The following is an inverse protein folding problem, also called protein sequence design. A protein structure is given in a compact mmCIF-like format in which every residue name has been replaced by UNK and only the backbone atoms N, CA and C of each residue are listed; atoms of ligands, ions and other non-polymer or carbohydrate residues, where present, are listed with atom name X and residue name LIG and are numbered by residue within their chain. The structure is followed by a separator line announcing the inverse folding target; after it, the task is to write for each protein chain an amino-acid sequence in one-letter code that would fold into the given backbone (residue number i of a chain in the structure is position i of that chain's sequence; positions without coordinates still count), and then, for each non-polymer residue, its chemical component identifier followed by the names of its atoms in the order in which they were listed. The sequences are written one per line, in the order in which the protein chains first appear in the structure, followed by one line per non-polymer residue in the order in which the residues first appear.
data_IF_631878701956
#
_entry.id   IF_631878701956
#
_cell.length_a   1.000
_cell.length_b   1.000
_cell.length_c   1.000
_cell.angle_alpha   90.00
_cell.angle_beta   90.00
_cell.angle_gamma   90.00
#
_symmetry.space_group_name_H-M   'P 1'
#
loop_
_entity.id
_entity.type
_entity.pdbx_description
1 polymer ?
#
# COMPACT_ATOMS: atom_id res chain seq x y z
N UNK A 1 15.78 19.19 -10.50
CA UNK A 1 14.71 18.11 -11.10
C UNK A 1 13.65 17.74 -10.20
N UNK A 2 14.25 17.66 -8.84
CA UNK A 2 13.46 17.07 -8.04
C UNK A 2 12.49 17.23 -7.28
N UNK A 3 12.60 18.78 -6.63
CA UNK A 3 12.18 19.57 -6.00
C UNK A 3 10.98 20.17 -7.26
N UNK A 4 10.79 20.57 -8.22
CA UNK A 4 10.07 20.59 -9.46
C UNK A 4 8.97 19.68 -9.45
N UNK A 5 9.07 18.49 -9.22
CA UNK A 5 8.13 17.10 -9.49
C UNK A 5 8.03 17.19 -7.81
N UNK A 6 8.18 17.25 -6.94
CA UNK A 6 7.69 17.33 -5.47
C UNK A 6 7.24 18.32 -5.67
N UNK A 7 7.45 19.84 -5.85
CA UNK A 7 6.44 20.96 -5.47
C UNK A 7 4.96 21.10 -6.55
N UNK A 8 4.80 20.27 -7.75
CA UNK A 8 3.88 20.02 -8.59
C UNK A 8 2.91 18.66 -7.65
N UNK A 9 3.66 17.54 -7.27
CA UNK A 9 2.77 16.66 -6.71
C UNK A 9 2.28 17.13 -5.40
N UNK A 10 2.51 17.91 -4.98
CA UNK A 10 1.94 18.89 -3.31
C UNK A 10 0.56 20.03 -4.47
N UNK A 11 1.30 20.94 -5.25
CA UNK A 11 0.08 21.34 -5.43
C UNK A 11 -1.08 21.17 -6.04
N UNK A 12 -0.75 19.73 -6.88
CA UNK A 12 -1.86 18.94 -7.59
C UNK A 12 -2.71 18.53 -5.87
N UNK A 13 -1.83 18.02 -5.02
CA UNK A 13 -2.57 17.12 -3.46
C UNK A 13 -3.29 18.04 -3.16
N UNK A 14 -2.87 19.60 -2.98
CA UNK A 14 -3.63 20.86 -1.87
C UNK A 14 -5.00 21.02 -3.00
N UNK A 15 -4.65 21.04 -4.56
CA UNK A 15 -5.59 21.73 -5.30
C UNK A 15 -7.51 20.85 -4.85
N UNK A 16 -6.42 19.32 -5.11
CA UNK A 16 -7.51 18.04 -5.30
C UNK A 16 -8.57 18.42 -3.36
N UNK A 17 -7.42 18.47 -2.57
CA UNK A 17 -8.01 19.08 -0.93
C UNK A 17 -9.26 19.81 -1.51
N UNK A 18 -8.73 21.04 -1.60
CA UNK A 18 -9.60 21.77 -1.56
C UNK A 18 -10.90 22.27 -2.66
N UNK A 19 -11.09 21.36 -3.71
CA UNK A 19 -12.58 21.06 -4.63
C UNK A 19 -12.93 20.48 -3.82
N UNK A 20 -12.21 19.43 -3.15
CA UNK A 20 -12.93 18.17 -2.98
C UNK A 20 -13.85 18.41 -1.38
N UNK A 21 -14.62 18.57 -1.36
CA UNK A 21 -15.38 19.40 -0.22
C UNK A 21 -15.68 18.07 0.60
N UNK A 22 -16.39 16.87 -0.09
CA UNK A 22 -16.45 16.07 1.26
C UNK A 22 -15.46 15.17 1.73
N UNK A 23 -14.44 15.07 0.93
CA UNK A 23 -12.81 14.97 1.14
C UNK A 23 -12.75 15.45 2.63
N UNK A 24 -12.41 16.80 2.34
CA UNK A 24 -12.11 17.87 3.22
C UNK A 24 -12.61 17.89 4.62
N UNK A 25 -14.52 17.52 4.58
CA UNK A 25 -14.90 17.45 5.54
C UNK A 25 -14.66 16.18 6.24
N UNK A 26 -14.74 15.22 5.51
CA UNK A 26 -14.35 13.56 6.03
C UNK A 26 -13.01 13.81 7.06
N UNK A 27 -11.60 14.22 6.34
CA UNK A 27 -10.30 14.64 7.08
C UNK A 27 -10.55 14.93 8.53
N UNK A 28 -11.31 16.19 8.07
CA UNK A 28 -11.54 17.22 8.90
C UNK A 28 -12.33 16.48 10.33
N UNK A 29 -12.90 15.51 10.37
CA UNK A 29 -14.04 14.83 11.15
C UNK A 29 -12.59 13.82 11.58
N UNK A 30 -12.23 13.17 10.75
CA UNK A 30 -11.29 12.30 11.88
C UNK A 30 -10.02 12.25 12.24
N UNK A 31 -9.26 13.60 11.35
CA UNK A 31 -7.65 13.85 12.14
C UNK A 31 -7.93 15.41 12.45
N UNK A 32 -8.64 15.71 12.15
CA UNK A 32 -9.02 17.82 12.98
C UNK A 32 -8.03 18.32 11.84
N UNK A 33 -7.62 19.15 12.82
CA UNK A 33 -6.58 20.16 12.06
C UNK A 33 -5.61 19.56 11.70
N UNK A 34 -5.18 18.55 11.80
CA UNK A 34 -3.76 17.37 11.15
C UNK A 34 -4.35 17.30 9.79
N UNK A 35 -5.78 17.60 8.95
CA UNK A 35 -5.57 17.47 7.64
C UNK A 35 -5.21 17.27 6.44
N UNK A 36 -4.71 18.89 6.56
CA UNK A 36 -3.68 19.43 5.84
C UNK A 36 -2.61 18.58 5.90
N UNK A 37 -1.98 18.33 6.90
CA UNK A 37 -0.59 17.71 7.24
C UNK A 37 -0.63 16.08 6.37
N UNK A 38 -1.84 15.80 6.61
CA UNK A 38 -2.08 14.00 6.24
C UNK A 38 -1.53 14.41 4.48
N UNK A 39 -2.60 15.27 3.81
CA UNK A 39 -2.77 15.34 2.34
C UNK A 39 -1.16 15.93 1.69
N UNK A 40 -0.32 16.47 2.95
CA UNK A 40 0.91 16.66 2.42
C UNK A 40 1.62 16.06 2.93
N UNK A 41 1.55 14.68 3.47
CA UNK A 41 2.57 13.77 4.04
C UNK A 41 2.18 12.81 2.71
N UNK A 42 0.89 12.35 2.41
CA UNK A 42 0.47 11.38 1.43
C UNK A 42 1.30 11.78 -0.07
N UNK A 43 1.35 13.08 -0.14
CA UNK A 43 1.82 13.29 -1.82
C UNK A 43 3.12 13.78 -1.46
N UNK A 44 3.66 13.77 -0.38
CA UNK A 44 5.66 13.56 -0.86
C UNK A 44 5.58 11.95 -0.49
N UNK A 45 5.39 11.13 0.15
CA UNK A 45 5.37 9.59 -0.23
C UNK A 45 5.20 9.15 -1.50
N UNK A 46 3.91 9.66 -1.81
CA UNK A 46 3.70 9.37 -3.67
C UNK A 46 4.76 9.82 -4.35
N UNK A 47 5.39 10.93 -4.34
CA UNK A 47 6.28 11.74 -4.79
C UNK A 47 8.12 10.67 -4.66
N UNK A 48 7.94 10.28 -3.31
CA UNK A 48 8.96 9.62 -2.85
C UNK A 48 8.64 8.23 -4.05
N UNK A 49 7.63 7.50 -4.15
CA UNK A 49 7.21 6.12 -4.64
C UNK A 49 8.01 6.07 -6.08
N UNK A 50 7.29 7.67 -6.79
CA UNK A 50 7.63 7.51 -7.65
C UNK A 50 9.29 7.77 -8.70
N UNK A 51 10.11 8.63 -7.46
CA UNK A 51 11.49 8.97 -7.35
C UNK A 51 12.36 8.12 -6.90
N UNK A 52 11.81 6.93 -5.92
CA UNK A 52 13.03 5.77 -5.26
C UNK A 52 12.53 4.32 -5.85
N UNK A 53 13.83 3.68 -6.15
CA UNK A 53 13.32 2.12 -6.63
C UNK A 53 13.22 1.21 -5.59
N UNK A 54 14.35 1.31 -4.31
CA UNK A 54 14.17 0.44 -3.13
C UNK A 54 14.24 1.19 -1.37
N UNK A 55 13.89 0.33 -0.46
CA UNK A 55 13.87 0.91 1.05
C UNK A 55 15.04 -0.15 1.23
N UNK A 56 15.37 1.22 2.41
CA UNK A 56 16.32 0.31 3.53
C UNK A 56 15.50 -0.61 4.18
N UNK A 57 16.63 -1.67 4.81
CA UNK A 57 15.87 -3.05 5.63
C UNK A 57 16.42 -2.21 6.97
N UNK A 58 15.79 -1.86 7.89
CA UNK A 58 16.18 -2.65 9.53
C UNK A 58 17.80 -3.77 9.60
N UNK A 59 18.63 -3.29 10.09
CA UNK A 59 19.60 -4.90 10.21
C UNK A 59 20.01 -5.42 8.71
N UNK A 60 20.21 -4.36 7.71
CA UNK A 60 20.57 -5.17 6.46
C UNK A 60 20.09 -5.58 5.30
N UNK A 61 19.26 -7.08 5.91
CA UNK A 61 18.23 -7.97 5.39
C UNK A 61 17.28 -8.75 6.49
N UNK A 62 16.27 -8.86 5.31
CA UNK A 62 15.29 -9.77 6.18
C UNK A 62 15.40 -11.26 5.65
N UNK A 63 14.85 -11.56 6.66
CA UNK A 63 14.79 -13.56 6.46
C UNK A 63 13.04 -13.87 6.72
N UNK A 64 12.47 -14.01 5.35
CA UNK A 64 11.32 -14.64 5.28
C UNK A 64 11.53 -16.03 4.70
N UNK A 65 10.66 -16.68 5.45
CA UNK A 65 10.34 -17.54 5.28
C UNK A 65 9.49 -18.16 3.54
N UNK A 66 10.02 -19.11 3.00
CA UNK A 66 9.09 -19.08 1.28
C UNK A 66 7.88 -19.81 1.70
N UNK A 67 7.02 -19.05 0.48
CA UNK A 67 5.46 -18.67 0.49
C UNK A 67 4.69 -18.43 1.88
N UNK A 68 5.29 -17.53 2.31
CA UNK A 68 4.94 -16.43 2.99
C UNK A 68 4.04 -15.09 2.72
N UNK A 69 3.03 -15.21 3.21
CA UNK A 69 2.30 -13.49 2.94
C UNK A 69 2.74 -12.60 4.18
N UNK A 70 2.56 -11.81 2.95
CA UNK A 70 2.78 -10.08 3.66
C UNK A 70 1.74 -9.00 3.71
N UNK A 71 1.47 -8.66 4.48
CA UNK A 71 -0.27 -8.07 4.72
C UNK A 71 0.44 -6.79 5.35
N UNK A 72 0.02 -5.73 4.80
CA UNK A 72 0.02 -3.94 5.06
C UNK A 72 -1.33 -3.35 5.30
N UNK A 73 -1.12 -2.26 5.55
CA UNK A 73 -2.05 -1.36 5.01
C UNK A 73 -1.87 -0.30 3.89
N UNK A 74 -2.46 0.33 3.40
CA UNK A 74 -2.04 1.66 2.81
C UNK A 74 -1.68 2.72 2.93
N UNK A 75 -0.57 2.38 4.09
CA UNK A 75 0.50 3.21 4.74
C UNK A 75 1.83 3.48 4.22
N UNK A 76 2.06 5.00 4.25
CA UNK A 76 3.46 5.34 3.99
C UNK A 76 3.77 5.23 1.89
N UNK A 77 5.27 4.44 2.12
CA UNK A 77 5.19 3.94 0.65
C UNK A 77 5.09 2.69 0.37
N UNK A 78 4.43 1.81 0.24
CA UNK A 78 3.59 0.77 0.24
C UNK A 78 3.86 -0.30 -0.72
N UNK A 79 4.42 0.70 -2.09
CA UNK A 79 4.46 -0.03 -3.51
C UNK A 79 6.27 0.36 -3.58
N UNK A 80 6.99 0.04 -3.03
CA UNK A 80 7.87 0.00 -2.66
C UNK A 80 8.46 -0.95 -2.67
N UNK A 81 7.63 -1.88 -1.59
CA UNK A 81 7.93 -2.91 -1.10
C UNK A 81 8.37 -4.40 -1.93
N UNK A 82 7.23 -4.78 -2.85
CA UNK A 82 7.62 -5.47 -3.53
C UNK A 82 9.48 -5.62 -4.35
N UNK A 83 9.38 -4.11 -4.81
CA UNK A 83 10.75 -3.64 -5.45
C UNK A 83 11.90 -4.22 -4.94
N UNK A 84 11.81 -3.61 -3.43
CA UNK A 84 12.86 -3.90 -2.26
C UNK A 84 12.93 -5.62 -1.84
N UNK A 85 12.20 -6.53 -1.50
CA UNK A 85 12.09 -7.82 -1.93
C UNK A 85 12.73 -8.35 -3.17
N UNK A 86 12.36 -8.30 -4.38
CA UNK A 86 13.18 -9.22 -5.14
C UNK A 86 14.40 -8.00 -5.87
N UNK A 87 14.96 -6.82 -5.49
CA UNK A 87 16.25 -6.33 -4.91
C UNK A 87 16.84 -6.97 -4.11
N UNK A 88 16.38 -7.94 -3.32
CA UNK A 88 17.12 -8.64 -2.06
C UNK A 88 16.97 -10.43 -2.19
N UNK A 89 16.16 -10.54 -4.31
CA UNK A 89 16.92 -12.24 -4.73
C UNK A 89 15.73 -12.80 -3.80
N UNK A 90 14.06 -11.89 -3.44
CA UNK A 90 13.03 -13.05 -3.30
C UNK A 90 12.13 -12.73 -4.35
N UNK A 91 11.61 -14.13 -4.98
CA UNK A 91 10.30 -13.97 -5.84
C UNK A 91 8.96 -13.72 -5.08
N UNK A 92 8.49 -12.42 -5.80
CA UNK A 92 7.38 -11.94 -4.82
C UNK A 92 6.48 -11.36 -5.86
N UNK A 93 5.18 -11.24 -5.42
CA UNK A 93 3.91 -11.20 -6.00
C UNK A 93 2.95 -10.20 -5.29
N UNK A 94 2.07 -9.30 -6.15
CA UNK A 94 1.58 -8.39 -4.83
C UNK A 94 -0.30 -8.56 -6.00
N UNK A 95 -1.15 -8.46 -5.05
CA UNK A 95 -2.67 -8.89 -5.39
C UNK A 95 -2.70 -7.34 -5.37
N UNK A 96 -3.77 -7.41 -6.87
CA UNK A 96 -4.24 -5.51 -6.96
C UNK A 96 -6.31 -6.35 -7.21
N UNK A 97 -6.61 -5.04 -7.12
CA UNK A 97 -8.15 -5.27 -7.43
C UNK A 97 -7.83 -4.64 -9.05
N UNK A 98 -9.36 -5.55 -9.69
CA UNK A 98 -9.37 -5.34 -10.64
C UNK A 98 -10.53 -4.34 -10.96
N UNK A 99 -9.89 -3.14 -11.40
CA UNK A 99 -10.70 -1.60 -11.62
C UNK A 99 -11.87 -1.78 -12.48
N UNK A 100 -11.22 -2.86 -13.42
CA UNK A 100 -12.37 -2.78 -14.46
C UNK A 100 -13.53 -3.16 -14.56
N UNK A 101 -14.65 -1.89 -14.59
CA UNK A 101 -16.10 -2.01 -14.99
C UNK A 101 -16.19 -1.97 -16.08
N UNK A 102 -16.88 -2.22 -16.95
CA UNK A 102 -17.37 -1.39 -18.26
C UNK A 102 -17.38 -0.21 -18.58
N UNK A 103 -17.76 0.47 -17.88
CA UNK A 103 -17.84 2.12 -17.43
C UNK A 103 -16.67 2.59 -17.43
N UNK A 104 -15.46 1.97 -17.41
CA UNK A 104 -14.31 2.66 -17.17
C UNK A 104 -13.86 4.15 -18.10
N UNK A 105 -13.78 5.57 -17.99
CA UNK A 105 -13.12 6.35 -18.77
C UNK A 105 -11.81 5.85 -19.49
N UNK A 106 -11.93 6.27 -21.07
CA UNK A 106 -10.69 6.24 -21.63
C UNK A 106 -9.08 6.78 -20.43
N UNK A 107 -9.69 7.49 -19.73
CA UNK A 107 -8.50 8.24 -18.60
C UNK A 107 -7.86 7.23 -17.26
N UNK A 108 -9.13 6.42 -16.81
CA UNK A 108 -9.22 5.52 -15.72
C UNK A 108 -8.57 4.19 -16.23
N UNK A 109 -8.72 3.73 -17.33
CA UNK A 109 -7.71 2.70 -17.88
C UNK A 109 -6.40 2.91 -18.50
N UNK A 110 -6.21 4.11 -18.51
CA UNK A 110 -4.57 4.58 -19.14
C UNK A 110 -4.35 4.48 -17.56
N UNK A 111 -4.62 5.32 -16.68
CA UNK A 111 -3.86 4.89 -15.30
C UNK A 111 -3.55 4.23 -14.86
N UNK A 112 -4.66 2.71 -14.82
CA UNK A 112 -4.38 1.52 -14.64
C UNK A 112 -3.92 0.47 -15.19
N UNK A 113 -3.39 1.06 -16.47
CA UNK A 113 -2.15 0.22 -16.93
C UNK A 113 -1.11 1.14 -17.05
N UNK A 114 -0.89 1.84 -16.71
CA UNK A 114 0.31 2.78 -15.92
C UNK A 114 1.05 2.18 -14.76
N UNK A 115 -0.39 2.22 -13.63
CA UNK A 115 -0.24 1.28 -12.21
C UNK A 115 0.61 0.20 -12.44
N UNK A 116 -0.15 -0.90 -13.17
CA UNK A 116 0.26 -2.21 -13.42
C UNK A 116 1.30 -2.16 -14.16
N UNK A 117 2.08 -1.48 -15.12
CA UNK A 117 3.48 -1.09 -15.32
C UNK A 117 4.47 -0.47 -14.57
N UNK A 118 3.92 0.69 -13.85
CA UNK A 118 5.04 0.59 -12.53
C UNK A 118 5.49 -0.69 -11.66
N UNK A 119 3.88 -1.31 -11.22
CA UNK A 119 4.13 -2.72 -10.49
C UNK A 119 5.03 -3.75 -11.02
N UNK A 120 4.85 -4.00 -11.84
CA UNK A 120 5.36 -5.31 -12.61
C UNK A 120 7.03 -5.13 -13.75
N UNK A 121 7.50 -4.09 -12.42
CA UNK A 121 9.34 -4.01 -12.85
C UNK A 121 9.63 -5.07 -12.01
N UNK A 122 10.99 -4.81 -12.73
CA UNK A 122 11.65 -6.28 -12.53
C UNK A 122 10.87 -7.45 -12.37
N UNK A 123 10.96 -9.03 -11.87
CA UNK A 123 10.45 -10.07 -11.70
C UNK A 123 8.81 -10.06 -10.71
N UNK A 124 8.73 -8.75 -10.18
CA UNK A 124 7.61 -8.61 -9.67
C UNK A 124 6.19 -9.07 -10.58
N UNK A 125 5.61 -10.24 -9.59
CA UNK A 125 4.19 -10.87 -10.44
C UNK A 125 3.05 -9.83 -10.07
N UNK A 126 1.77 -9.31 -10.68
CA UNK A 126 1.11 -9.15 -10.23
C UNK A 126 -0.24 -10.14 -10.55
N UNK A 127 -1.00 -10.39 -9.17
CA UNK A 127 -2.39 -11.05 -9.35
C UNK A 127 -2.92 -10.54 -9.43
N UNK A 128 -4.44 -10.29 -9.69
CA UNK A 128 -5.73 -10.07 -9.22
C UNK A 128 -6.60 -10.64 -8.18
N UNK A 129 -7.35 -10.41 -7.40
CA UNK A 129 -8.55 -10.86 -6.62
C UNK A 129 -9.23 -12.61 -7.02
N UNK A 130 -9.57 -12.52 -7.77
CA UNK A 130 -9.89 -13.52 -8.84
C UNK A 130 -9.50 -15.07 -8.94
N UNK A 131 -8.24 -14.67 -9.02
CA UNK A 131 -6.92 -15.45 -9.34
C UNK A 131 -6.56 -16.40 -8.29
N UNK A 132 -7.24 -16.83 -7.14
CA UNK A 132 -6.76 -17.70 -6.09
C UNK A 132 -5.48 -18.69 -6.53
N UNK A 133 -5.89 -19.47 -7.17
CA UNK A 133 -5.12 -21.00 -7.51
C UNK A 133 -4.35 -20.29 -8.36
N UNK A 134 -4.09 -19.37 -8.69
CA UNK A 134 -2.68 -19.24 -9.14
C UNK A 134 -1.77 -18.42 -8.07
N UNK A 135 -2.61 -17.58 -7.04
CA UNK A 135 -1.43 -17.26 -5.40
C UNK A 135 -1.19 -18.49 -5.19
N UNK A 136 -2.03 -19.68 -4.98
CA UNK A 136 -1.65 -20.46 -4.23
C UNK A 136 -0.76 -21.31 -4.69
N UNK A 137 -0.86 -21.33 -6.05
CA UNK A 137 0.67 -22.21 -7.00
C UNK A 137 1.84 -21.73 -6.21
N UNK A 138 1.43 -19.98 -6.55
CA UNK A 138 2.73 -19.36 -6.73
C UNK A 138 3.51 -19.54 -4.80
N UNK A 139 2.59 -19.07 -3.86
CA UNK A 139 2.62 -19.69 -2.65
C UNK A 139 2.91 -20.81 -2.22
N UNK A 140 3.05 -22.52 -2.69
CA UNK A 140 3.53 -23.26 -2.90
C UNK A 140 4.78 -23.85 -3.37
N UNK A 141 5.31 -23.02 -4.26
CA UNK A 141 6.64 -22.61 -4.78
C UNK A 141 7.44 -21.95 -4.07
N UNK A 142 7.29 -21.41 -3.16
CA UNK A 142 8.44 -20.46 -2.06
C UNK A 142 8.28 -18.91 -2.42
N UNK A 143 6.94 -18.76 -3.03
CA UNK A 143 6.27 -17.12 -3.41
C UNK A 143 6.38 -16.25 -2.28
N UNK A 144 6.68 -15.05 -2.08
CA UNK A 144 6.22 -14.35 -1.09
C UNK A 144 4.86 -13.19 -2.08
N UNK A 145 4.11 -13.26 -1.19
CA UNK A 145 2.91 -12.54 -1.22
C UNK A 145 2.67 -11.26 -0.73
N UNK A 146 2.38 -10.46 -1.23
CA UNK A 146 2.21 -9.03 -0.81
C UNK A 146 0.54 -8.44 -0.70
N UNK A 147 0.02 -8.03 0.48
CA UNK A 147 -1.31 -8.18 0.23
C UNK A 147 -1.85 -6.91 0.99
N UNK A 148 -2.26 -5.89 0.71
CA UNK A 148 -3.23 -5.32 1.37
C UNK A 148 -4.46 -5.20 1.67
N UNK A 149 -4.69 -5.11 3.37
CA UNK A 149 -5.64 -5.38 3.71
C UNK A 149 -6.57 -4.68 4.73
N UNK A 150 -6.69 -3.36 3.83
CA UNK A 150 -7.46 -2.26 4.46
C UNK A 150 -8.61 -1.79 3.78
N UNK A 151 -8.96 -1.97 2.85
CA UNK A 151 -9.93 -2.17 1.61
C UNK A 151 -11.56 -1.99 2.56
N UNK A 152 -12.13 -3.05 3.13
CA UNK A 152 -13.69 -2.94 3.02
C UNK A 152 -13.78 -3.35 4.82
N UNK A 153 -12.50 -3.95 4.93
CA UNK A 153 -12.54 -4.20 6.52
C UNK A 153 -10.96 -4.36 7.39
N UNK A 154 -10.73 -4.38 8.85
CA UNK A 154 -9.15 -4.82 9.61
C UNK A 154 -8.97 -5.78 8.91
N UNK A 155 -7.32 -5.79 8.22
CA UNK A 155 -6.66 -6.73 8.20
C UNK A 155 -6.97 -7.80 9.18
N UNK A 156 -7.09 -8.21 10.58
CA UNK A 156 -7.17 -9.22 11.72
C UNK A 156 -8.77 -9.57 11.29
N UNK A 157 -9.54 -9.12 10.36
CA UNK A 157 -11.05 -9.84 10.03
C UNK A 157 -10.91 -9.93 8.29
N UNK A 158 -9.44 -9.97 7.45
CA UNK A 158 -10.05 -9.70 5.83
C UNK A 158 -9.87 -11.53 6.21
N UNK A 159 -11.00 -12.35 5.26
CA UNK A 159 -11.33 -13.83 5.74
C UNK A 159 -10.81 -14.18 4.43
N UNK A 160 -10.54 -13.84 3.41
CA UNK A 160 -9.92 -13.84 1.70
C UNK A 160 -8.40 -14.74 2.36
N UNK A 161 -7.65 -13.56 3.12
CA UNK A 161 -6.01 -13.70 3.05
C UNK A 161 -5.72 -14.95 4.59
N UNK A 162 -6.98 -14.40 5.42
CA UNK A 162 -6.75 -15.88 6.48
C UNK A 162 -6.90 -17.15 5.97
N UNK A 163 -8.01 -17.41 4.76
CA UNK A 163 -8.38 -18.29 4.22
C UNK A 163 -6.99 -19.04 3.38
N UNK A 164 -6.32 -17.66 2.56
CA UNK A 164 -5.77 -18.25 1.88
C UNK A 164 -4.42 -18.98 2.29
N UNK A 165 -4.13 -18.30 4.03
CA UNK A 165 -2.70 -18.69 4.76
C UNK A 165 -3.00 -19.96 4.98
N UNK A 166 -4.11 -20.07 5.70
CA UNK A 166 -4.76 -21.67 6.13
C UNK A 166 -4.60 -22.56 4.75
N UNK A 167 -5.03 -22.14 3.96
CA UNK A 167 -4.96 -23.25 2.64
C UNK A 167 -3.29 -23.78 1.82
N UNK A 168 -2.57 -22.79 2.21
CA UNK A 168 -0.84 -22.71 1.61
C UNK A 168 -0.32 -22.83 2.96
N UNK A 169 -0.77 -23.06 3.81
CA UNK A 169 0.06 -23.03 5.59
C UNK A 169 1.34 -22.15 5.36
N UNK A 170 0.79 -21.31 4.69
CA UNK A 170 1.42 -19.89 4.67
C UNK A 170 2.16 -18.93 6.02
N UNK A 171 2.93 -18.56 6.70
CA UNK A 171 2.70 -17.70 7.90
C UNK A 171 2.53 -16.35 7.06
N UNK A 172 1.47 -15.34 7.63
CA UNK A 172 1.08 -14.10 7.72
C UNK A 172 2.27 -13.11 8.36
N UNK A 173 3.12 -12.50 8.12
CA UNK A 173 3.72 -11.62 8.56
C UNK A 173 3.08 -9.75 8.23
N UNK A 174 3.05 -9.06 9.47
CA UNK A 174 2.96 -7.74 9.18
C UNK A 174 3.76 -6.66 8.25
N UNK A 175 3.89 -6.22 7.22
CA UNK A 175 4.89 -5.04 6.87
C UNK A 175 4.48 -3.70 7.39
N UNK A 176 5.07 -2.77 7.07
CA UNK A 176 5.45 -1.26 6.88
C UNK A 176 6.25 -0.90 6.00
N UNK A 177 5.89 0.42 4.92
CA UNK A 177 6.75 0.67 4.08
C UNK A 177 6.68 2.88 4.35
N UNK A 178 7.64 3.19 5.05
CA UNK A 178 7.51 4.33 5.28
C UNK A 178 8.63 5.37 5.46
N UNK A 179 8.29 6.65 4.97
CA UNK A 179 10.00 7.85 5.23
C UNK A 179 10.02 8.23 6.64
N UNK A 180 11.35 8.22 6.85
CA UNK A 180 12.14 9.24 7.90
C UNK A 180 13.25 9.66 8.26
N UNK A 181 13.06 10.76 8.08
CA UNK A 181 14.54 11.62 7.61
C UNK A 181 15.15 11.38 6.10
N UNK A 182 14.03 11.54 5.56
CA UNK A 182 14.07 11.36 4.01
C UNK A 182 14.74 10.04 3.58
N UNK A 183 14.71 9.17 4.16
CA UNK A 183 14.60 7.62 3.41
C UNK A 183 14.02 6.72 4.17
N UNK A 184 13.29 6.27 2.93
CA UNK A 184 12.37 5.14 2.72
C UNK A 184 12.97 3.95 4.01
N UNK A 185 12.08 3.16 4.59
CA UNK A 185 12.04 2.44 5.38
C UNK A 185 10.82 1.10 5.34
N UNK A 186 11.16 -0.21 4.85
CA UNK A 186 10.79 -1.32 4.96
C UNK A 186 11.04 -2.23 6.60
N UNK A 187 9.87 -2.34 7.14
CA UNK A 187 9.73 -2.38 8.39
C UNK A 187 8.87 -4.18 8.89
N UNK A 188 9.55 -5.10 8.60
CA UNK A 188 8.72 -6.17 8.41
C UNK A 188 8.90 -7.08 10.20
N UNK A 189 7.83 -7.26 10.16
CA UNK A 189 7.13 -7.92 11.30
C UNK A 189 6.96 -6.57 12.89
N UNK A 190 6.17 -5.58 11.59
CA UNK A 190 6.03 -4.49 13.09
C UNK A 190 3.94 -4.83 13.45
N UNK A 191 4.32 -3.78 14.57
CA UNK A 191 2.65 -3.70 14.93
C UNK A 191 2.05 -2.79 14.07
N UNK A 192 1.12 -3.42 13.13
CA UNK A 192 0.38 -2.01 12.07
C UNK A 192 -0.80 -0.78 12.85
N UNK A 193 -1.47 -1.67 14.10
CA UNK A 193 -1.93 -1.04 14.72
C UNK A 193 -1.33 0.21 15.45
N UNK A 194 -0.09 0.28 16.57
CA UNK A 194 0.22 0.80 16.92
C UNK A 194 1.04 2.08 15.96
N UNK A 195 1.53 1.19 14.60
CA UNK A 195 2.27 2.23 14.11
C UNK A 195 1.31 2.87 13.05
N UNK A 196 0.15 3.07 12.84
CA UNK A 196 -0.99 3.72 12.66
C UNK A 196 -1.42 4.87 13.67
N UNK A 197 -1.70 4.38 14.92
CA UNK A 197 -1.71 4.83 16.28
C UNK A 197 -0.78 6.04 15.96
N UNK A 198 0.57 5.98 16.74
CA UNK A 198 1.79 6.59 16.48
C UNK A 198 2.01 8.01 15.14
N UNK A 199 1.80 7.49 14.25
CA UNK A 199 1.82 7.80 13.18
C UNK A 199 0.80 8.12 12.20
N UNK A 200 -0.57 8.52 12.28
CA UNK A 200 -1.87 8.25 11.69
C UNK A 200 -1.37 9.06 10.07
N UNK A 201 -0.51 10.16 10.32
CA UNK A 201 -0.68 11.06 9.02
C UNK A 201 0.11 10.43 7.79
N UNK A 202 0.79 9.12 7.77
CA UNK A 202 1.22 8.42 6.83
C UNK A 202 -0.32 7.50 6.37
N UNK A 203 -1.16 7.33 6.53
CA UNK A 203 -2.42 6.97 6.75
C UNK A 203 -3.24 7.70 5.52
N UNK A 204 -2.77 6.90 4.38
CA UNK A 204 -3.60 6.91 3.07
C UNK A 204 -4.92 7.07 3.12
N UNK A 205 -6.05 6.20 3.82
CA UNK A 205 -7.08 6.10 3.69
C UNK A 205 -8.01 7.32 4.48
N UNK A 206 -7.37 7.48 5.38
CA UNK A 206 -8.11 9.04 5.94
C UNK A 206 -8.35 9.71 4.42
N UNK A 207 -7.81 9.69 4.00
CA UNK A 207 -8.14 9.98 2.16
C UNK A 207 -9.28 9.68 1.51
N UNK A 208 -10.33 8.75 1.69
CA UNK A 208 -12.05 8.35 1.31
C UNK A 208 -12.42 8.61 2.09
N UNK A 209 -14.05 9.37 1.56
CA UNK A 209 -15.00 9.55 1.96
C UNK A 209 -15.77 8.46 2.17
N UNK A 210 -15.84 7.07 1.42
CA UNK A 210 -16.65 6.41 1.39
C UNK A 210 -16.13 4.66 2.33
N UNK A 211 -15.05 4.99 3.16
CA UNK A 211 -15.27 4.30 4.23
C UNK A 211 -15.40 5.03 5.51
N UNK A 212 -17.05 5.04 5.54
CA UNK A 212 -18.01 4.94 6.76
C UNK A 212 -17.51 4.49 7.58
N UNK A 213 -17.83 3.04 7.36
CA UNK A 213 -17.68 1.84 8.24
C UNK A 213 -16.58 1.68 9.44
N UNK A 214 -15.47 2.02 9.09
CA UNK A 214 -14.47 1.98 9.86
C UNK A 214 -14.15 3.00 11.73
N UNK A 215 -14.76 3.11 12.01
CA UNK A 215 -14.13 4.01 12.91
C UNK A 215 -15.72 3.71 14.25
N UNK A 216 -16.91 2.76 13.89
CA UNK A 216 -18.15 2.85 15.00
C UNK A 216 -18.20 1.24 15.54
N UNK A 217 -17.19 0.85 15.33
CA UNK A 217 -17.30 -0.61 16.52
C UNK A 217 -15.98 -1.05 16.77
N UNK A 218 -15.75 -0.15 17.87
CA UNK A 218 -14.69 -0.59 18.78
C UNK A 218 -15.95 -1.13 19.94
#
# INVERSE_FOLDING_TARGET
MRTLVDAGVLAIAFILYWINRDRRIHLKRRIGALAPLNVYRVARNMGYMLSKKTLSVPGGHVRLKPGSILFSLHYGVWELMPRTLDAMGYRVGIVVNRYAGDNMSRLARLADYLLYRYRSVGRVLVFYQDEALKMVRFLRNGGILGVLVDGDALYAKHPHVVKLSHVCHAPLVPFAAYTRNGRGILHIGCDLDRLVAEHPLDYVWFYRSRQRRWVGKA
#
